data_IF_351208065910
#
_entry.id   IF_351208065910
#
_cell.length_a   1.000
_cell.length_b   1.000
_cell.length_c   1.000
_cell.angle_alpha   90.00
_cell.angle_beta   90.00
_cell.angle_gamma   90.00
#
_symmetry.space_group_name_H-M   'P 1'
#
loop_
_entity.id
_entity.type
_entity.pdbx_description
1 polymer ?
#
# COMPACT_ATOMS: atom_id res chain seq x y z
N UNK A 1 -71.31 -20.84 -0.70
CA UNK A 1 -71.16 -19.84 -1.64
C UNK A 1 -69.98 -18.52 -0.61
N UNK A 2 -69.11 -18.44 -0.47
CA UNK A 2 -68.44 -17.57 -0.47
C UNK A 2 -66.97 -17.81 -0.52
N UNK A 3 -66.75 -17.46 -2.16
CA UNK A 3 -64.95 -17.23 -2.91
C UNK A 3 -64.25 -16.06 -2.39
N UNK A 4 -62.89 -16.20 -2.25
CA UNK A 4 -62.01 -14.94 -2.32
C UNK A 4 -60.95 -15.50 -2.18
N UNK A 5 -59.78 -15.33 -2.73
CA UNK A 5 -58.42 -16.30 -3.35
C UNK A 5 -57.35 -16.25 -2.23
N UNK A 6 -56.66 -17.52 -2.54
CA UNK A 6 -55.28 -18.04 -1.57
C UNK A 6 -54.62 -17.23 -2.59
N UNK A 7 -53.77 -15.91 -2.32
CA UNK A 7 -52.82 -15.47 -2.57
C UNK A 7 -51.90 -14.68 -1.57
N UNK A 8 -50.87 -15.64 -0.98
CA UNK A 8 -49.33 -15.39 -0.67
C UNK A 8 -48.76 -16.75 0.35
N UNK A 9 -47.74 -16.66 -0.25
CA UNK A 9 -46.72 -17.81 -0.09
C UNK A 9 -46.21 -18.62 -1.13
N UNK A 10 -44.56 -18.39 -1.92
CA UNK A 10 -44.13 -19.43 -1.63
C UNK A 10 -42.77 -18.55 -2.55
N UNK A 11 -42.22 -18.27 -1.83
CA UNK A 11 -40.59 -17.82 -2.09
C UNK A 11 -39.81 -18.90 -2.03
N UNK A 12 -39.56 -19.83 -3.11
CA UNK A 12 -39.11 -21.60 -3.01
C UNK A 12 -37.22 -21.00 -2.86
N UNK A 13 -36.92 -20.56 -1.27
CA UNK A 13 -35.93 -21.07 -0.89
C UNK A 13 -35.28 -22.30 -0.88
N UNK A 14 -34.56 -22.53 -1.89
CA UNK A 14 -34.13 -24.25 -1.98
C UNK A 14 -32.52 -23.93 -1.98
N UNK A 15 -32.68 -23.99 -0.40
CA UNK A 15 -30.83 -23.73 -0.40
C UNK A 15 -30.78 -25.63 0.06
N UNK A 16 -29.79 -25.90 -0.61
CA UNK A 16 -29.13 -27.37 -0.58
C UNK A 16 -27.65 -27.63 -0.26
N UNK A 17 -26.85 -27.57 0.66
CA UNK A 17 -25.95 -27.74 1.04
C UNK A 17 -24.70 -29.32 0.44
N UNK A 18 -23.94 -28.51 -0.11
CA UNK A 18 -23.01 -29.76 -0.02
C UNK A 18 -21.29 -28.88 -0.67
N UNK A 19 -20.70 -28.99 0.21
CA UNK A 19 -19.15 -28.97 -0.22
C UNK A 19 -18.63 -28.01 -1.48
N UNK A 20 -18.74 -26.86 -0.76
CA UNK A 20 -17.34 -26.05 -1.12
C UNK A 20 -17.62 -24.92 -2.24
N UNK A 21 -18.64 -25.40 -3.37
CA UNK A 21 -19.55 -23.95 -4.30
C UNK A 21 -20.62 -24.29 -4.30
N UNK A 22 -21.45 -24.21 -3.30
CA UNK A 22 -23.45 -23.98 -3.96
C UNK A 22 -23.54 -22.55 -4.22
N UNK A 23 -23.10 -21.98 -5.61
CA UNK A 23 -23.48 -21.23 -6.00
C UNK A 23 -25.89 -20.83 -6.07
N UNK A 24 -25.64 -19.70 -4.81
CA UNK A 24 -27.30 -19.82 -4.90
C UNK A 24 -27.78 -18.81 -6.46
N UNK A 25 -28.65 -19.99 -6.85
CA UNK A 25 -29.50 -19.19 -8.23
C UNK A 25 -30.56 -18.59 -8.19
N UNK A 26 -30.76 -17.06 -8.64
CA UNK A 26 -31.15 -16.05 -8.89
C UNK A 26 -31.97 -15.98 -9.85
N UNK A 27 -33.17 -16.15 -9.91
CA UNK A 27 -33.62 -15.80 -11.67
C UNK A 27 -34.73 -14.35 -11.37
N UNK A 28 -34.47 -13.55 -12.48
CA UNK A 28 -35.20 -12.10 -12.30
C UNK A 28 -35.81 -12.49 -13.73
N UNK A 29 -37.07 -12.52 -13.88
CA UNK A 29 -38.17 -12.56 -14.71
C UNK A 29 -38.65 -10.98 -15.07
N UNK A 30 -38.94 -10.31 -15.59
CA UNK A 30 -39.46 -9.03 -15.35
C UNK A 30 -39.96 -8.40 -16.99
N UNK A 31 -41.32 -8.09 -17.44
CA UNK A 31 -41.54 -7.90 -18.72
C UNK A 31 -40.48 -6.10 -19.11
N UNK A 32 -40.34 -5.91 -18.20
CA UNK A 32 -39.98 -4.13 -18.85
C UNK A 32 -38.41 -4.29 -18.37
N UNK A 33 -37.68 -3.60 -19.89
CA UNK A 33 -35.94 -3.87 -19.87
C UNK A 33 -36.24 -2.32 -18.67
N UNK A 34 -36.41 -1.64 -18.28
CA UNK A 34 -36.31 -0.77 -17.62
C UNK A 34 -36.24 -1.11 -16.11
N UNK A 35 -37.48 -1.82 -15.59
CA UNK A 35 -37.18 -2.69 -14.31
C UNK A 35 -36.42 -3.57 -14.16
N UNK A 36 -35.70 -4.33 -14.86
CA UNK A 36 -34.93 -5.77 -14.83
C UNK A 36 -33.65 -4.91 -14.67
N UNK A 37 -33.47 -3.76 -15.64
CA UNK A 37 -32.21 -2.42 -15.34
C UNK A 37 -32.03 -1.87 -13.85
N UNK A 38 -33.47 -1.99 -13.59
CA UNK A 38 -33.29 -0.85 -11.85
C UNK A 38 -32.96 -2.23 -11.12
N UNK A 39 -33.71 -3.12 -10.94
CA UNK A 39 -33.39 -4.70 -10.50
C UNK A 39 -32.06 -4.82 -10.45
N UNK A 40 -31.39 -4.84 -11.47
CA UNK A 40 -30.04 -5.19 -11.81
C UNK A 40 -29.13 -4.21 -10.97
N UNK A 41 -29.53 -2.90 -11.04
CA UNK A 41 -28.85 -1.82 -10.26
C UNK A 41 -29.10 -1.73 -8.83
N UNK A 42 -29.48 -2.47 -8.21
CA UNK A 42 -30.08 -2.42 -6.97
C UNK A 42 -29.02 -3.44 -6.40
N UNK A 43 -29.12 -4.23 -6.66
CA UNK A 43 -28.37 -6.20 -6.40
C UNK A 43 -26.69 -5.50 -6.86
N UNK A 44 -26.61 -4.73 -7.77
CA UNK A 44 -25.09 -4.30 -8.20
C UNK A 44 -24.64 -3.22 -6.97
N UNK A 45 -25.49 -2.30 -6.72
CA UNK A 45 -25.28 -1.58 -5.22
C UNK A 45 -24.96 -2.27 -3.93
N UNK A 46 -26.03 -3.36 -3.88
CA UNK A 46 -25.98 -3.77 -2.47
C UNK A 46 -24.75 -5.09 -2.50
N UNK A 47 -24.51 -5.16 -3.31
CA UNK A 47 -23.05 -5.79 -3.80
C UNK A 47 -22.16 -5.36 -3.47
N UNK A 48 -21.91 -4.26 -3.76
CA UNK A 48 -20.59 -3.08 -3.87
C UNK A 48 -20.73 -2.77 -2.20
N UNK A 49 -21.88 -2.56 -1.72
CA UNK A 49 -21.92 -2.48 -0.39
C UNK A 49 -20.96 -3.08 0.37
N UNK A 50 -21.33 -4.55 0.33
CA UNK A 50 -20.83 -5.40 0.65
C UNK A 50 -19.43 -6.01 0.67
N UNK A 51 -19.28 -4.88 -0.28
CA UNK A 51 -17.67 -5.45 -0.84
C UNK A 51 -17.53 -6.69 -1.21
N UNK A 52 -18.59 -6.98 -2.17
CA UNK A 52 -18.66 -8.64 -2.73
C UNK A 52 -17.79 -7.95 -4.42
N UNK A 53 -17.12 -9.04 -4.70
CA UNK A 53 -16.72 -8.63 -6.53
C UNK A 53 -17.76 -9.17 -7.36
N UNK A 54 -18.51 -8.23 -8.10
CA UNK A 54 -19.35 -8.79 -9.01
C UNK A 54 -19.12 -8.57 -10.61
N UNK A 55 -19.03 -9.65 -11.34
CA UNK A 55 -19.07 -9.45 -13.02
C UNK A 55 -21.00 -9.41 -13.57
N UNK A 56 -20.63 -8.37 -14.12
CA UNK A 56 -21.59 -7.69 -14.96
C UNK A 56 -21.58 -8.40 -16.53
N UNK A 57 -22.23 -9.18 -17.07
CA UNK A 57 -22.00 -9.93 -18.14
C UNK A 57 -23.54 -9.58 -19.16
N UNK A 58 -23.01 -9.37 -20.61
CA UNK A 58 -24.25 -9.57 -21.60
C UNK A 58 -23.70 -10.15 -22.68
N UNK A 59 -24.86 -10.12 -23.81
CA UNK A 59 -24.72 -10.83 -24.99
C UNK A 59 -23.98 -9.97 -26.20
N UNK A 60 -24.11 -8.61 -25.88
CA UNK A 60 -24.10 -7.26 -26.53
C UNK A 60 -23.44 -6.17 -25.77
N UNK A 61 -22.55 -5.34 -26.44
CA UNK A 61 -21.58 -4.28 -25.50
C UNK A 61 -22.61 -3.18 -25.54
N UNK A 62 -23.58 -3.11 -26.59
CA UNK A 62 -24.87 -1.83 -26.12
C UNK A 62 -25.55 -1.91 -25.02
N UNK A 63 -26.40 -2.94 -24.81
CA UNK A 63 -27.00 -3.39 -23.57
C UNK A 63 -26.35 -3.50 -22.44
N UNK A 64 -25.03 -3.96 -22.46
CA UNK A 64 -24.11 -3.84 -21.28
C UNK A 64 -23.84 -2.45 -20.96
N UNK A 65 -23.44 -1.47 -22.13
CA UNK A 65 -23.06 -0.65 -21.92
C UNK A 65 -24.51 0.02 -21.36
N UNK A 66 -25.80 0.74 -21.75
CA UNK A 66 -26.60 0.69 -20.97
C UNK A 66 -26.90 0.53 -19.53
N UNK A 67 -26.73 -0.63 -19.03
CA UNK A 67 -26.99 -1.04 -17.56
C UNK A 67 -25.88 -0.56 -17.10
N UNK A 68 -24.46 -0.13 -17.69
CA UNK A 68 -23.84 0.53 -16.91
C UNK A 68 -23.71 1.70 -16.73
N UNK A 69 -24.34 2.63 -17.78
CA UNK A 69 -24.80 3.67 -17.82
C UNK A 69 -25.88 3.73 -16.04
N UNK A 70 -27.03 2.90 -16.06
CA UNK A 70 -27.81 3.28 -15.16
C UNK A 70 -27.59 2.93 -13.96
N UNK A 71 -26.22 1.94 -13.46
CA UNK A 71 -25.59 1.44 -12.58
C UNK A 71 -24.58 2.84 -11.94
N UNK A 72 -23.74 3.31 -12.92
CA UNK A 72 -22.92 4.26 -12.45
C UNK A 72 -23.58 5.78 -12.00
N UNK A 73 -24.87 5.82 -12.83
CA UNK A 73 -25.89 7.24 -12.17
C UNK A 73 -26.06 6.90 -10.96
N UNK A 74 -26.52 5.92 -10.27
CA UNK A 74 -27.39 5.36 -9.28
C UNK A 74 -25.89 5.31 -8.45
N UNK A 75 -24.84 4.66 -8.41
CA UNK A 75 -23.58 5.18 -7.68
C UNK A 75 -23.37 6.61 -7.26
N UNK A 76 -23.36 7.05 -8.04
CA UNK A 76 -23.07 8.86 -8.10
C UNK A 76 -23.86 9.32 -7.20
N UNK A 77 -25.35 9.19 -7.73
CA UNK A 77 -26.75 9.77 -6.80
C UNK A 77 -26.45 9.15 -5.25
N UNK A 78 -25.93 7.91 -4.93
CA UNK A 78 -25.07 7.56 -3.53
C UNK A 78 -23.82 8.21 -2.88
N UNK A 79 -23.43 9.04 -3.92
CA UNK A 79 -22.00 9.20 -3.15
C UNK A 79 -20.70 7.94 -3.52
N UNK A 80 -20.91 6.82 -4.43
CA UNK A 80 -20.10 5.70 -4.25
C UNK A 80 -19.31 6.07 -5.38
N UNK A 81 -17.79 5.98 -4.97
CA UNK A 81 -16.34 6.20 -6.36
C UNK A 81 -16.40 4.90 -7.61
N UNK A 82 -17.46 5.96 -8.66
CA UNK A 82 -17.37 4.23 -9.76
C UNK A 82 -16.32 4.71 -10.02
N UNK A 83 -14.87 5.29 -10.57
CA UNK A 83 -14.15 5.52 -10.82
C UNK A 83 -12.99 4.25 -10.73
N UNK A 84 -13.21 3.60 -9.05
CA UNK A 84 -11.73 3.03 -8.79
C UNK A 84 -12.80 1.66 -8.52
N UNK A 85 -14.27 2.02 -8.81
CA UNK A 85 -14.82 0.29 -8.37
C UNK A 85 -15.07 -0.01 -10.00
N UNK A 86 -15.62 0.20 -10.79
CA UNK A 86 -16.19 -0.26 -12.21
C UNK A 86 -15.01 -0.10 -13.16
N UNK A 87 -14.91 -1.27 -13.43
CA UNK A 87 -13.79 -1.36 -15.32
C UNK A 87 -14.78 -2.50 -16.25
N UNK A 88 -15.06 -1.74 -17.29
CA UNK A 88 -15.97 -2.09 -18.41
C UNK A 88 -14.25 -2.53 -19.64
N UNK A 89 -14.90 -4.11 -19.88
CA UNK A 89 -14.05 -4.87 -21.06
C UNK A 89 -14.40 -5.25 -21.86
N UNK A 90 -14.08 -5.21 -23.17
CA UNK A 90 -12.99 -4.76 -23.71
C UNK A 90 -13.41 -3.42 -24.54
N UNK A 91 -14.39 -3.27 -25.22
CA UNK A 91 -14.16 -1.43 -25.47
C UNK A 91 -15.87 -1.38 -25.57
N UNK A 92 -15.70 0.15 -25.15
CA UNK A 92 -17.03 0.87 -25.02
C UNK A 92 -17.96 0.83 -26.41
N UNK A 93 -18.90 0.89 -26.43
CA UNK A 93 -19.15 0.81 -28.04
C UNK A 93 -20.43 2.59 -27.55
N UNK A 94 -20.68 2.70 -26.38
CA UNK A 94 -21.84 3.83 -26.03
C UNK A 94 -21.09 4.69 -24.96
N UNK A 95 -20.69 6.01 -25.93
CA UNK A 95 -20.14 7.19 -25.08
C UNK A 95 -21.36 7.83 -23.96
N UNK A 96 -21.23 7.42 -22.52
CA UNK A 96 -22.46 7.98 -21.95
C UNK A 96 -22.70 9.43 -22.56
N UNK A 97 -24.15 9.99 -22.37
CA UNK A 97 -24.94 10.93 -22.82
C UNK A 97 -24.98 12.00 -21.37
N UNK A 98 -24.50 13.00 -21.61
CA UNK A 98 -24.49 14.02 -20.70
C UNK A 98 -23.14 14.04 -19.69
N UNK A 99 -23.61 14.18 -17.96
CA UNK A 99 -22.23 13.71 -17.00
C UNK A 99 -21.90 13.06 -17.03
N UNK A 100 -22.14 11.73 -17.65
CA UNK A 100 -21.24 10.93 -16.93
C UNK A 100 -20.67 10.32 -18.40
N UNK A 101 -19.50 10.04 -18.09
CA UNK A 101 -18.59 10.14 -19.10
C UNK A 101 -17.93 8.57 -18.83
N UNK A 102 -18.07 7.50 -19.63
CA UNK A 102 -17.80 6.18 -19.69
C UNK A 102 -16.26 5.70 -20.39
N UNK A 103 -15.67 6.45 -20.86
CA UNK A 103 -14.68 6.51 -21.01
C UNK A 103 -13.39 5.99 -20.09
N UNK A 104 -13.73 6.83 -18.44
CA UNK A 104 -12.68 6.42 -17.34
C UNK A 104 -12.86 5.14 -16.76
N UNK A 105 -14.16 4.72 -17.38
CA UNK A 105 -14.41 3.06 -16.97
C UNK A 105 -13.89 2.32 -18.23
N UNK A 106 -13.15 2.69 -19.34
CA UNK A 106 -12.91 1.62 -19.87
C UNK A 106 -11.26 1.08 -19.53
N UNK A 107 -11.14 -0.04 -19.73
CA UNK A 107 -10.20 -1.13 -19.39
C UNK A 107 -8.74 -0.40 -19.90
N UNK A 108 -8.60 -0.07 -20.56
CA UNK A 108 -7.64 0.13 -21.33
C UNK A 108 -6.81 1.59 -21.32
N UNK A 109 -8.06 2.49 -20.68
CA UNK A 109 -7.70 3.43 -20.05
C UNK A 109 -7.30 3.57 -18.49
N UNK A 110 -8.08 3.17 -18.01
CA UNK A 110 -7.38 2.30 -16.54
C UNK A 110 -6.40 2.18 -16.56
N UNK A 111 -5.96 1.16 -17.36
CA UNK A 111 -4.81 0.44 -17.75
C UNK A 111 -3.54 1.62 -17.95
N UNK A 112 -3.74 2.10 -19.11
CA UNK A 112 -2.79 3.29 -19.24
C UNK A 112 -2.54 3.88 -17.96
N UNK A 113 -3.59 4.27 -16.87
CA UNK A 113 -3.23 5.83 -16.50
C UNK A 113 -2.73 5.06 -15.07
N UNK A 114 -2.51 3.60 -14.70
CA UNK A 114 -1.91 2.73 -13.35
C UNK A 114 -0.61 2.04 -13.72
N UNK A 115 -0.60 2.50 -15.23
CA UNK A 115 0.80 1.98 -15.48
C UNK A 115 1.67 2.90 -15.42
N UNK A 116 1.04 4.56 -16.08
CA UNK A 116 1.69 5.77 -15.55
C UNK A 116 2.16 5.59 -14.32
N UNK A 117 1.26 5.64 -13.50
CA UNK A 117 1.46 5.46 -12.03
C UNK A 117 2.71 4.95 -11.28
N UNK A 118 2.31 3.34 -11.84
CA UNK A 118 3.32 2.44 -11.09
C UNK A 118 4.82 3.07 -11.84
N UNK A 119 4.84 3.86 -13.47
CA UNK A 119 6.17 3.93 -14.07
C UNK A 119 6.79 5.45 -13.45
N UNK A 120 5.24 6.04 -13.04
CA UNK A 120 5.70 7.32 -12.46
C UNK A 120 6.77 6.78 -10.61
N UNK A 121 6.08 6.17 -10.30
CA UNK A 121 6.98 5.72 -8.49
C UNK A 121 8.08 4.56 -9.03
N UNK A 122 8.28 3.89 -10.24
CA UNK A 122 9.28 3.07 -10.23
C UNK A 122 10.27 4.03 -10.42
N UNK A 123 10.40 5.41 -11.21
CA UNK A 123 11.33 6.76 -11.48
C UNK A 123 11.77 7.62 -10.06
N UNK A 124 10.59 7.92 -9.49
CA UNK A 124 10.92 8.06 -8.15
C UNK A 124 11.70 7.54 -7.11
N UNK A 125 11.42 6.01 -7.07
CA UNK A 125 12.48 5.20 -6.01
C UNK A 125 13.72 5.04 -6.75
N UNK A 126 13.82 5.26 -8.66
CA UNK A 126 15.02 4.62 -9.08
C UNK A 126 15.96 5.82 -8.57
N UNK A 127 15.12 6.96 -8.93
CA UNK A 127 15.63 8.62 -8.60
C UNK A 127 16.52 8.27 -7.62
N UNK A 128 15.62 7.85 -6.35
CA UNK A 128 15.73 8.26 -4.91
C UNK A 128 16.83 7.42 -4.83
N UNK A 129 16.96 6.27 -5.50
CA UNK A 129 17.88 5.06 -4.80
C UNK A 129 19.32 5.65 -5.54
N UNK A 130 19.57 5.90 -6.81
CA UNK A 130 20.57 6.59 -6.82
C UNK A 130 21.31 7.66 -6.11
N UNK A 131 19.98 8.27 -5.39
CA UNK A 131 21.02 9.31 -4.89
C UNK A 131 21.37 8.99 -3.75
N UNK A 132 20.48 7.72 -3.02
CA UNK A 132 21.18 6.90 -2.25
C UNK A 132 22.19 6.55 -1.83
N UNK A 133 22.66 5.92 -3.16
CA UNK A 133 24.17 5.29 -3.53
C UNK A 133 25.25 6.11 -3.60
N UNK A 134 24.71 7.31 -4.00
CA UNK A 134 25.19 8.75 -4.10
C UNK A 134 26.37 9.26 -2.38
N UNK A 135 25.31 8.67 -1.69
CA UNK A 135 25.46 9.81 -0.15
C UNK A 135 25.73 8.56 0.36
N UNK A 136 25.47 7.35 0.09
CA UNK A 136 25.89 6.34 1.48
C UNK A 136 27.26 6.12 1.82
N UNK A 137 28.23 6.28 0.92
CA UNK A 137 29.87 6.30 1.03
C UNK A 137 30.31 8.02 2.16
N UNK A 138 29.45 8.96 1.54
CA UNK A 138 29.77 10.44 1.97
C UNK A 138 29.10 10.13 3.14
N UNK A 139 28.64 9.72 3.81
CA UNK A 139 27.72 9.84 5.30
C UNK A 139 28.38 8.97 6.02
N UNK A 140 29.46 7.56 5.18
CA UNK A 140 30.02 6.45 5.95
C UNK A 140 31.15 7.54 6.62
N UNK A 141 31.54 8.18 5.67
CA UNK A 141 32.75 8.64 6.38
C UNK A 141 33.04 9.75 6.82
N UNK A 142 31.36 10.60 6.76
CA UNK A 142 31.54 11.76 7.89
C UNK A 142 30.90 11.15 9.40
N UNK A 143 30.72 9.95 9.45
CA UNK A 143 29.87 9.57 10.55
C UNK A 143 31.18 9.13 11.04
N UNK A 144 32.28 8.25 10.27
CA UNK A 144 33.70 7.78 11.02
C UNK A 144 34.35 9.05 11.93
N UNK A 145 34.37 10.03 10.59
CA UNK A 145 35.32 11.42 10.86
C UNK A 145 34.46 11.93 11.92
N UNK A 146 33.16 12.08 12.17
CA UNK A 146 32.57 12.61 13.35
C UNK A 146 32.49 11.56 14.71
N UNK A 147 32.63 10.40 14.90
CA UNK A 147 33.49 9.49 15.94
C UNK A 147 34.90 10.22 15.96
N UNK A 148 35.93 9.85 15.37
CA UNK A 148 37.09 10.73 15.28
C UNK A 148 37.48 12.10 16.04
N UNK A 149 36.11 12.66 15.82
CA UNK A 149 36.06 14.03 16.42
C UNK A 149 35.75 14.03 17.53
N UNK A 150 35.01 13.27 18.24
CA UNK A 150 34.30 12.63 19.49
C UNK A 150 35.84 12.39 20.18
N UNK A 151 35.95 11.81 19.94
CA UNK A 151 37.32 11.06 20.66
C UNK A 151 38.67 12.41 20.62
N UNK A 152 39.09 12.93 20.10
CA UNK A 152 39.88 14.58 19.97
C UNK A 152 39.07 15.27 20.45
N UNK A 153 37.67 15.58 20.98
CA UNK A 153 37.34 16.93 21.61
C UNK A 153 36.92 16.38 22.99
N UNK A 154 37.15 14.70 23.45
CA UNK A 154 37.36 14.65 24.80
C UNK A 154 38.63 14.32 25.35
N UNK A 155 39.58 14.23 24.52
CA UNK A 155 40.96 14.21 24.82
C UNK A 155 41.21 15.93 24.85
N UNK A 156 40.76 16.63 24.51
CA UNK A 156 40.87 18.52 24.85
C UNK A 156 40.30 18.71 26.16
N UNK A 157 38.57 18.02 26.44
CA UNK A 157 38.33 17.90 27.65
C UNK A 157 39.14 17.72 28.67
N UNK A 158 39.71 16.60 28.41
CA UNK A 158 40.54 15.96 29.48
C UNK A 158 41.96 16.90 29.65
N UNK A 159 42.35 16.95 29.05
CA UNK A 159 43.40 18.03 28.88
C UNK A 159 43.67 19.48 29.29
N UNK A 160 41.83 19.84 29.27
CA UNK A 160 41.73 21.34 29.70
C UNK A 160 41.21 21.02 31.65
N UNK A 161 40.62 19.63 31.86
CA UNK A 161 40.59 19.40 33.26
C UNK A 161 41.92 19.48 34.05
N UNK A 162 42.80 18.60 33.52
CA UNK A 162 44.07 18.36 33.93
C UNK A 162 45.18 19.60 34.24
N UNK A 163 44.81 21.03 33.61
CA UNK A 163 45.16 22.46 33.24
C UNK A 163 44.75 22.71 34.61
N UNK A 164 43.10 22.76 34.53
CA UNK A 164 42.41 23.80 35.23
C UNK A 164 42.97 22.95 37.15
N UNK A 165 43.23 21.90 37.10
CA UNK A 165 43.51 21.28 38.75
C UNK A 165 44.89 21.34 38.67
N UNK A 166 45.60 22.06 37.64
CA UNK A 166 47.24 22.37 38.24
C UNK A 166 47.11 23.60 38.39
N UNK A 167 46.49 24.18 38.07
CA UNK A 167 46.39 25.85 37.97
C UNK A 167 45.81 26.57 39.55
N UNK A 168 45.01 25.24 39.74
CA UNK A 168 44.22 25.45 41.11
C UNK A 168 45.34 25.10 42.20
N UNK A 169 46.08 24.00 41.93
CA UNK A 169 47.13 24.07 42.89
C UNK A 169 48.18 24.90 42.93
N UNK A 170 49.12 25.39 41.29
CA UNK A 170 49.81 26.44 41.91
C UNK A 170 48.99 27.80 42.25
N UNK A 171 48.04 28.00 42.46
CA UNK A 171 47.43 29.20 43.23
C UNK A 171 47.47 28.56 44.23
N UNK A 172 46.50 27.37 44.70
CA UNK A 172 46.54 27.36 46.65
C UNK A 172 48.28 27.22 47.12
N UNK A 173 49.19 27.04 46.25
CA UNK A 173 50.50 26.54 46.87
C UNK A 173 51.43 28.18 47.30
N UNK A 174 50.93 29.18 45.82
CA UNK A 174 51.28 30.59 46.30
C UNK A 174 50.77 31.33 47.41
N UNK A 175 49.03 31.20 47.36
CA UNK A 175 48.65 31.68 48.62
C UNK A 175 48.93 31.20 49.71
N UNK A 176 49.39 29.63 50.05
CA UNK A 176 50.25 29.35 51.32
C UNK A 176 51.71 29.58 51.23
N UNK A 177 52.30 29.85 50.32
CA UNK A 177 53.60 30.71 50.17
C UNK A 177 53.67 32.10 50.84
N UNK A 178 52.66 32.67 50.29
CA UNK A 178 52.68 34.04 50.82
C UNK A 178 51.92 34.68 52.37
N UNK A 179 50.78 33.84 52.36
CA UNK A 179 50.12 33.72 53.76
C UNK A 179 51.07 32.90 54.96
N UNK A 180 52.00 32.19 54.47
CA UNK A 180 53.13 31.19 55.32
C UNK A 180 53.29 31.93 56.82
N UNK A 181 53.92 33.61 56.47
CA UNK A 181 54.53 34.51 57.46
C UNK A 181 53.74 34.83 58.90
N UNK A 182 52.25 34.80 58.36
CA UNK A 182 51.08 34.57 59.37
C UNK A 182 50.22 33.49 60.23
N UNK A 183 51.02 32.35 59.24
CA UNK A 183 50.41 31.29 60.29
C UNK A 183 51.05 31.14 61.70
N UNK A 184 50.13 30.45 62.57
CA UNK A 184 50.94 30.37 63.97
C UNK A 184 51.88 29.41 63.93
N UNK A 185 52.82 29.58 64.99
CA UNK A 185 54.66 28.76 65.05
C UNK A 185 54.08 27.23 65.31
N UNK A 186 53.09 26.50 66.01
CA UNK A 186 52.78 25.27 66.02
C UNK A 186 52.49 24.87 64.83
N UNK A 187 51.71 25.56 64.26
CA UNK A 187 51.09 24.81 62.90
C UNK A 187 52.34 25.09 61.50
N UNK A 188 53.00 26.31 61.41
CA UNK A 188 54.29 25.90 60.76
C UNK A 188 55.10 24.54 61.23
N UNK A 189 55.48 24.54 62.52
CA UNK A 189 56.08 23.27 63.16
C UNK A 189 55.27 21.83 62.44
N UNK A 190 54.05 21.58 62.20
CA UNK A 190 53.74 20.48 61.86
C UNK A 190 53.67 20.37 60.50
N UNK A 191 53.46 21.73 59.56
CA UNK A 191 54.00 21.68 57.98
C UNK A 191 54.97 21.38 57.74
N UNK A 192 56.23 21.80 58.73
CA UNK A 192 57.70 21.32 58.34
C UNK A 192 57.42 19.64 58.34
N UNK A 193 56.95 18.86 59.15
CA UNK A 193 57.03 17.51 59.64
C UNK A 193 56.31 16.42 58.39
N UNK A 194 55.48 17.57 57.88
CA UNK A 194 54.83 17.03 56.21
C UNK A 194 55.44 17.66 55.44
N UNK A 195 56.41 18.04 55.48
CA UNK A 195 57.79 18.82 54.35
C UNK A 195 57.20 19.84 53.43
N UNK A 196 55.81 20.39 54.02
CA UNK A 196 55.55 21.53 53.30
C UNK A 196 56.14 23.08 53.71
N UNK A 197 57.28 23.19 53.23
CA UNK A 197 58.30 24.35 53.64
C UNK A 197 57.81 25.49 52.52
N UNK A 198 58.46 26.63 52.75
CA UNK A 198 58.17 27.50 51.54
C UNK A 198 59.01 27.08 50.55
N UNK A 199 60.49 26.57 50.68
CA UNK A 199 61.72 26.03 49.54
C UNK A 199 60.72 24.59 48.73
N UNK A 200 60.06 23.88 49.64
CA UNK A 200 59.75 22.69 49.09
C UNK A 200 58.27 23.01 48.22
N UNK A 201 57.40 24.21 48.73
CA UNK A 201 56.21 24.83 48.05
C UNK A 201 56.83 25.28 46.90
N UNK A 202 58.13 26.31 47.06
CA UNK A 202 58.50 26.81 45.45
C UNK A 202 59.01 25.73 44.33
N UNK A 203 59.53 24.57 45.37
CA UNK A 203 59.40 23.22 43.98
C UNK A 203 58.69 22.95 43.48
N UNK A 204 57.35 22.92 44.28
CA UNK A 204 56.39 21.91 43.64
C UNK A 204 55.68 23.03 42.57
N UNK A 205 55.48 24.28 42.97
CA UNK A 205 55.49 25.35 41.94
C UNK A 205 55.92 25.66 40.52
N UNK A 206 57.41 24.85 40.64
CA UNK A 206 58.13 24.95 39.93
C UNK A 206 57.66 23.87 38.99
N UNK A 207 57.57 22.78 39.59
CA UNK A 207 56.89 21.44 39.09
C UNK A 207 55.73 21.44 38.17
N UNK A 208 54.88 21.95 38.80
CA UNK A 208 53.49 22.82 37.84
C UNK A 208 53.46 23.17 37.31
N UNK A 209 54.60 24.34 37.05
CA UNK A 209 55.01 25.42 35.61
C UNK A 209 55.39 24.31 34.50
N UNK A 210 56.32 23.80 34.90
CA UNK A 210 57.20 22.83 33.80
C UNK A 210 55.75 21.71 33.47
N UNK A 211 54.61 21.06 34.36
CA UNK A 211 53.49 20.20 33.47
C UNK A 211 52.61 21.13 32.79
N UNK A 212 52.42 22.29 33.08
CA UNK A 212 51.35 23.07 32.39
C UNK A 212 51.81 23.47 31.13
N UNK A 213 53.36 23.88 30.99
CA UNK A 213 53.86 24.01 29.46
C UNK A 213 54.00 23.54 28.95
N UNK A 214 54.07 22.07 29.26
CA UNK A 214 54.13 20.33 28.16
C UNK A 214 52.63 20.12 28.13
N UNK A 215 51.31 20.77 28.92
CA UNK A 215 49.91 20.03 28.33
C UNK A 215 49.34 21.29 27.97
N UNK A 216 49.98 22.73 27.70
CA UNK A 216 49.74 23.67 27.34
C UNK A 216 50.32 23.61 25.43
N UNK A 217 51.48 23.14 25.28
CA UNK A 217 52.06 22.65 24.31
C UNK A 217 51.25 21.44 23.66
N UNK A 218 50.92 20.12 24.59
CA UNK A 218 49.87 19.45 23.73
C UNK A 218 48.85 20.30 23.19
N UNK A 219 47.81 20.87 23.96
CA UNK A 219 47.10 21.43 23.61
C UNK A 219 47.07 22.49 22.50
N UNK A 220 47.99 23.07 21.91
CA UNK A 220 49.12 23.66 20.65
C UNK A 220 48.79 22.64 19.45
N UNK A 221 49.18 21.81 19.69
CA UNK A 221 49.24 20.79 18.82
C UNK A 221 47.97 20.11 18.57
N UNK A 222 47.12 20.08 18.91
CA UNK A 222 45.55 19.12 19.37
C UNK A 222 44.34 19.95 18.64
N UNK A 223 44.53 21.69 18.76
CA UNK A 223 43.74 22.58 18.15
C UNK A 223 43.77 22.38 16.16
N UNK A 224 44.82 22.20 15.65
CA UNK A 224 45.08 22.41 14.52
C UNK A 224 44.15 20.72 14.05
N UNK A 225 44.31 19.89 14.44
CA UNK A 225 44.27 18.66 14.39
C UNK A 225 42.57 18.29 14.68
N UNK A 226 41.72 19.55 15.58
CA UNK A 226 40.77 18.95 15.72
C UNK A 226 39.64 20.17 15.01
N UNK A 227 40.39 21.43 14.58
CA UNK A 227 40.11 22.29 13.31
C UNK A 227 39.88 21.26 11.99
N UNK A 228 40.77 20.49 11.50
CA UNK A 228 40.77 19.77 10.39
C UNK A 228 40.01 18.79 10.68
N UNK A 229 39.77 18.18 11.69
CA UNK A 229 38.75 16.89 12.10
C UNK A 229 37.26 17.91 11.78
N UNK A 230 36.76 18.95 12.13
CA UNK A 230 35.71 19.49 12.25
C UNK A 230 35.34 19.32 11.04
N UNK A 231 36.20 20.01 9.70
CA UNK A 231 35.86 20.71 8.41
C UNK A 231 35.75 19.35 7.70
N UNK A 232 36.41 18.08 8.12
CA UNK A 232 36.05 16.21 7.21
C UNK A 232 35.08 16.14 8.12
N UNK A 233 34.40 16.23 9.29
CA UNK A 233 33.63 15.66 9.90
C UNK A 233 32.02 16.73 9.00
N UNK A 234 32.58 18.29 8.84
CA UNK A 234 31.09 18.22 8.30
C UNK A 234 30.01 18.08 7.38
N UNK A 235 29.11 17.72 7.25
CA UNK A 235 28.35 17.88 6.75
C UNK A 235 27.45 18.84 6.50
N UNK A 236 26.74 19.59 5.69
CA UNK A 236 25.42 20.28 5.39
C UNK A 236 24.45 19.65 6.21
N UNK A 237 23.05 20.22 7.11
CA UNK A 237 22.13 19.68 7.72
C UNK A 237 21.07 18.98 6.77
N UNK A 238 21.41 19.69 5.68
CA UNK A 238 20.60 19.29 4.63
C UNK A 238 20.28 17.96 3.82
N UNK A 239 21.82 17.94 3.80
CA UNK A 239 22.04 16.65 3.27
C UNK A 239 22.06 15.39 4.05
N UNK A 240 21.98 15.48 5.51
CA UNK A 240 21.50 14.64 6.68
C UNK A 240 19.83 14.75 6.34
N UNK A 241 19.51 15.36 6.26
CA UNK A 241 17.76 15.43 6.18
C UNK A 241 17.26 14.17 4.94
N UNK A 242 18.35 14.57 3.83
CA UNK A 242 17.39 14.20 2.50
C UNK A 242 18.29 12.49 2.50
N UNK A 243 19.19 12.05 3.11
CA UNK A 243 19.88 10.84 3.41
C UNK A 243 18.41 10.22 4.03
N UNK A 244 18.02 10.95 5.62
CA UNK A 244 17.08 10.15 6.15
C UNK A 244 16.00 9.77 5.89
N UNK A 245 15.67 10.86 5.15
CA UNK A 245 14.09 10.59 4.59
C UNK A 245 14.16 9.91 3.20
N UNK A 246 15.17 9.59 2.45
CA UNK A 246 15.23 8.83 1.53
C UNK A 246 15.40 6.90 2.28
N UNK A 247 16.06 7.05 3.99
CA UNK A 247 16.36 5.57 4.21
C UNK A 247 14.82 5.74 5.29
N UNK A 248 14.28 6.46 5.63
CA UNK A 248 13.09 6.16 6.06
C UNK A 248 11.82 5.85 5.20
N UNK A 249 11.93 6.19 3.66
CA UNK A 249 11.52 6.11 2.29
C UNK A 249 11.47 4.39 1.81
N UNK A 250 12.99 3.78 2.29
CA UNK A 250 12.95 2.57 2.09
C UNK A 250 12.42 1.13 3.44
N UNK A 251 12.32 2.05 4.26
CA UNK A 251 12.06 1.43 5.83
C UNK A 251 10.66 1.13 5.67
N UNK A 252 9.96 2.14 5.14
CA UNK A 252 8.90 1.76 4.83
C UNK A 252 8.06 0.55 4.03
N UNK A 253 8.93 0.57 3.13
CA UNK A 253 8.83 -0.62 1.65
C UNK A 253 9.28 -1.67 2.18
N UNK A 254 9.93 -2.07 3.30
CA UNK A 254 10.20 -3.29 4.05
C UNK A 254 11.83 -3.61 3.55
N UNK A 255 12.59 -2.43 3.20
CA UNK A 255 14.32 -2.22 3.20
C UNK A 255 14.42 -1.88 1.77
N UNK A 256 15.75 -2.30 1.92
CA UNK A 256 16.84 -1.70 0.80
C UNK A 256 16.38 -3.10 0.03
N UNK A 257 16.22 -3.92 0.05
CA UNK A 257 16.26 -5.22 -0.96
C UNK A 257 14.90 -5.70 -1.53
N UNK A 258 13.84 -4.99 -0.76
CA UNK A 258 12.66 -4.89 -1.40
C UNK A 258 12.35 -4.11 -2.65
N UNK A 259 13.02 -2.48 -2.29
CA UNK A 259 13.44 -1.73 -3.28
C UNK A 259 13.88 -2.38 -4.52
N UNK A 260 15.25 -2.47 -4.60
CA UNK A 260 15.68 -3.44 -5.45
C UNK A 260 15.03 -4.20 -6.14
N UNK A 261 14.38 -5.30 -5.31
CA UNK A 261 13.52 -6.20 -6.55
C UNK A 261 12.37 -5.39 -6.91
N UNK A 262 11.71 -4.35 -6.31
CA UNK A 262 10.43 -3.80 -7.05
C UNK A 262 11.29 -2.66 -8.13
N UNK A 263 12.49 -2.78 -8.28
CA UNK A 263 12.87 -1.26 -9.50
C UNK A 263 13.67 -2.72 -10.13
N UNK A 264 13.78 -3.83 -10.21
CA UNK A 264 14.58 -5.21 -11.03
C UNK A 264 13.38 -5.67 -11.49
N UNK A 265 11.54 -5.77 -10.72
CA UNK A 265 10.29 -6.09 -11.34
C UNK A 265 10.46 -5.07 -12.78
N UNK A 266 10.65 -5.62 -13.57
CA UNK A 266 10.55 -5.15 -15.15
C UNK A 266 8.84 -5.82 -14.94
N UNK A 267 8.01 -4.62 -15.15
CA UNK A 267 6.46 -4.60 -15.06
C UNK A 267 6.13 -4.80 -16.75
N UNK A 268 6.77 -5.85 -17.18
CA UNK A 268 5.82 -6.63 -18.51
C UNK A 268 4.65 -7.57 -17.61
N UNK A 269 3.38 -7.00 -18.43
CA UNK A 269 2.12 -7.91 -18.56
C UNK A 269 1.25 -7.97 -16.83
N UNK A 270 0.52 -7.17 -16.68
CA UNK A 270 -0.80 -7.66 -16.52
C UNK A 270 -1.45 -8.35 -15.44
N UNK A 271 -1.02 -8.62 -14.99
CA UNK A 271 -1.62 -9.78 -13.83
C UNK A 271 -2.63 -9.60 -12.79
N UNK A 272 -2.27 -7.95 -12.70
CA UNK A 272 -3.65 -7.76 -11.38
C UNK A 272 -4.00 -6.73 -12.06
N UNK A 273 -4.43 -6.72 -13.22
CA UNK A 273 -5.45 -5.22 -13.86
C UNK A 273 -6.83 -5.17 -13.66
N UNK A 274 -7.25 -5.86 -12.40
CA UNK A 274 -8.68 -6.23 -12.11
C UNK A 274 -8.36 -6.58 -10.44
N UNK A 275 -7.51 -6.50 -9.96
CA UNK A 275 -7.40 -6.35 -8.34
C UNK A 275 -7.94 -4.96 -7.38
N UNK A 276 -8.68 -5.11 -6.75
CA UNK A 276 -9.41 -4.38 -6.22
C UNK A 276 -10.75 -3.43 -6.66
N UNK A 277 -11.06 -3.90 -8.28
CA UNK A 277 -12.18 -3.39 -8.59
C UNK A 277 -13.65 -4.26 -8.27
N UNK A 278 -14.48 -3.65 -8.25
CA UNK A 278 -15.37 -4.23 -6.94
C UNK A 278 -16.55 -4.62 -8.27
N UNK A 279 -16.55 -4.19 -9.36
CA UNK A 279 -17.82 -4.22 -10.27
C UNK A 279 -16.75 -4.52 -11.89
N UNK A 280 -16.92 -5.30 -12.67
CA UNK A 280 -16.48 -6.01 -13.81
C UNK A 280 -17.79 -6.17 -14.85
N UNK A 281 -17.54 -5.42 -15.97
CA UNK A 281 -18.52 -5.75 -17.20
C UNK A 281 -17.82 -6.16 -18.40
N UNK A 282 -18.38 -6.93 -19.05
CA UNK A 282 -17.39 -8.00 -20.17
C UNK A 282 -18.89 -8.51 -20.56
N UNK A 283 -18.49 -8.77 -22.03
CA UNK A 283 -19.32 -9.37 -22.71
C UNK A 283 -19.33 -11.19 -22.89
N UNK A 284 -20.12 -11.88 -22.43
CA UNK A 284 -20.60 -12.98 -22.29
C UNK A 284 -19.20 -14.43 -23.18
N UNK A 285 -18.95 -13.75 -24.33
CA UNK A 285 -17.95 -14.27 -25.25
C UNK A 285 -16.76 -13.87 -25.21
N UNK A 286 -16.22 -12.37 -24.55
CA UNK A 286 -14.90 -12.22 -24.03
C UNK A 286 -14.37 -12.94 -22.67
N UNK A 287 -15.43 -13.15 -21.97
CA UNK A 287 -15.25 -13.72 -20.62
C UNK A 287 -14.80 -15.16 -20.86
N UNK A 288 -15.31 -15.59 -21.97
CA UNK A 288 -15.42 -17.32 -22.52
C UNK A 288 -14.06 -17.05 -23.29
N UNK A 289 -13.40 -16.28 -23.86
CA UNK A 289 -12.47 -16.62 -24.45
C UNK A 289 -11.23 -15.39 -24.64
N UNK A 290 -11.05 -15.14 -23.77
CA UNK A 290 -9.61 -14.14 -22.98
C UNK A 290 -9.03 -15.05 -21.85
N UNK A 291 -7.86 -14.89 -21.46
CA UNK A 291 -7.30 -15.84 -20.81
C UNK A 291 -6.77 -14.86 -19.13
N UNK A 292 -7.37 -13.21 -19.18
CA UNK A 292 -7.45 -12.46 -18.24
C UNK A 292 -8.80 -12.80 -16.97
N UNK A 293 -9.67 -13.99 -17.75
CA UNK A 293 -11.04 -14.47 -17.22
C UNK A 293 -10.60 -15.43 -16.36
N UNK A 294 -9.51 -16.61 -16.81
CA UNK A 294 -9.30 -17.84 -16.09
C UNK A 294 -8.74 -18.13 -14.69
N UNK A 295 -8.07 -16.87 -14.30
CA UNK A 295 -7.40 -17.35 -12.95
C UNK A 295 -8.59 -16.52 -12.11
N UNK A 296 -9.35 -15.52 -12.55
CA UNK A 296 -10.08 -14.68 -11.64
C UNK A 296 -11.48 -15.27 -11.24
N UNK A 297 -11.80 -15.28 -10.13
CA UNK A 297 -13.28 -15.88 -9.58
C UNK A 297 -13.99 -14.55 -8.26
N UNK A 298 -14.98 -14.38 -9.10
CA UNK A 298 -16.38 -13.12 -8.31
C UNK A 298 -17.24 -14.05 -7.32
N UNK A 299 -17.59 -13.08 -6.43
CA UNK A 299 -18.51 -13.37 -5.21
C UNK A 299 -20.11 -13.58 -6.23
N UNK A 300 -20.21 -12.44 -6.89
CA UNK A 300 -22.05 -12.45 -7.50
C UNK A 300 -21.56 -12.79 -9.39
N UNK A 301 -21.93 -13.30 -10.05
CA UNK A 301 -22.14 -13.31 -11.79
C UNK A 301 -23.51 -12.80 -11.79
N UNK A 302 -23.84 -12.08 -12.52
CA UNK A 302 -24.75 -11.39 -12.89
C UNK A 302 -25.15 -11.46 -14.67
N UNK A 303 -26.01 -12.51 -15.33
CA UNK A 303 -26.30 -12.58 -16.35
C UNK A 303 -27.22 -11.40 -16.89
N UNK A 304 -27.07 -10.60 -17.93
CA UNK A 304 -28.08 -9.91 -18.53
C UNK A 304 -28.27 -10.29 -19.70
N UNK A 305 -29.82 -10.10 -20.15
CA UNK A 305 -30.57 -10.69 -21.28
C UNK A 305 -30.08 -12.11 -21.30
N UNK A 306 -30.64 -13.52 -20.96
CA UNK A 306 -29.95 -14.57 -20.97
C UNK A 306 -30.35 -14.95 -22.11
N UNK A 307 -31.68 -14.91 -22.66
CA UNK A 307 -32.37 -15.01 -23.92
C UNK A 307 -31.21 -14.89 -25.17
N UNK A 308 -30.70 -14.03 -25.35
CA UNK A 308 -29.96 -13.56 -26.36
C UNK A 308 -28.03 -14.34 -26.09
N UNK A 309 -28.02 -14.65 -25.14
CA UNK A 309 -26.79 -15.68 -24.41
C UNK A 309 -26.67 -16.58 -25.05
N UNK A 310 -25.54 -17.46 -25.64
CA UNK A 310 -25.40 -18.40 -26.24
C UNK A 310 -25.35 -19.65 -25.07
N UNK A 311 -26.05 -20.77 -24.93
CA UNK A 311 -25.52 -21.94 -23.78
C UNK A 311 -24.17 -22.13 -23.34
N UNK A 312 -23.74 -22.33 -24.76
CA UNK A 312 -22.51 -22.39 -24.32
C UNK A 312 -20.98 -20.83 -23.78
N UNK A 313 -21.99 -20.36 -23.98
CA UNK A 313 -20.96 -18.85 -23.28
C UNK A 313 -21.04 -18.80 -22.05
N UNK A 314 -22.57 -19.27 -21.66
CA UNK A 314 -23.09 -19.36 -20.01
C UNK A 314 -22.23 -20.03 -19.33
N UNK A 315 -21.84 -21.02 -19.37
CA UNK A 315 -20.85 -22.50 -18.88
C UNK A 315 -19.70 -21.63 -18.27
N UNK A 316 -18.75 -21.54 -19.11
CA UNK A 316 -17.79 -20.84 -18.41
C UNK A 316 -17.84 -19.28 -17.82
N UNK A 317 -18.53 -18.76 -18.13
CA UNK A 317 -18.65 -17.59 -16.85
C UNK A 317 -19.81 -17.47 -15.83
N UNK A 318 -20.91 -18.71 -15.84
CA UNK A 318 -21.41 -18.92 -14.54
C UNK A 318 -20.53 -19.68 -13.31
N UNK A 319 -19.18 -20.64 -14.17
CA UNK A 319 -18.23 -21.39 -13.24
C UNK A 319 -17.09 -20.54 -12.50
N UNK A 320 -16.72 -18.77 -13.05
CA UNK A 320 -16.54 -17.70 -11.92
C UNK A 320 -17.16 -17.54 -10.89
N UNK A 321 -18.53 -17.97 -10.64
CA UNK A 321 -19.14 -17.32 -9.71
C UNK A 321 -18.62 -18.51 -8.11
N UNK A 322 -18.70 -17.79 -6.86
CA UNK A 322 -18.49 -18.38 -5.65
C UNK A 322 -19.73 -18.36 -5.01
N UNK A 323 -20.61 -17.40 -4.89
CA UNK A 323 -21.23 -17.52 -4.06
C UNK A 323 -22.72 -16.99 -5.07
N UNK A 324 -23.32 -16.45 -5.86
CA UNK A 324 -24.16 -16.31 -6.13
C UNK A 324 -24.05 -15.83 -7.97
N UNK A 325 -25.34 -16.81 -8.53
CA UNK A 325 -25.33 -16.42 -10.21
C UNK A 325 -27.09 -15.73 -10.42
N UNK A 326 -27.11 -14.62 -10.85
CA UNK A 326 -28.21 -13.57 -10.98
C UNK A 326 -28.79 -14.08 -12.59
N UNK A 327 -29.34 -14.67 -13.01
CA UNK A 327 -29.75 -14.90 -14.53
C UNK A 327 -31.09 -13.58 -14.64
N UNK A 328 -30.94 -13.01 -15.39
CA UNK A 328 -32.16 -11.90 -15.72
C UNK A 328 -32.37 -12.13 -17.45
N UNK A 329 -33.50 -12.64 -17.12
CA UNK A 329 -34.41 -12.78 -18.93
C UNK A 329 -35.27 -11.77 -19.01
N UNK A 330 -36.00 -11.75 -20.40
CA UNK A 330 -36.97 -11.22 -20.79
C UNK A 330 -38.07 -12.38 -21.29
N UNK A 331 -39.49 -11.73 -20.52
CA UNK A 331 -40.29 -12.81 -20.92
C UNK A 331 -40.92 -11.67 -22.30
N UNK A 332 -40.50 -11.77 -23.33
CA UNK A 332 -41.23 -11.36 -24.25
C UNK A 332 -42.84 -11.32 -24.76
N UNK A 333 -43.57 -10.34 -24.64
CA UNK A 333 -44.39 -10.35 -25.46
C UNK A 333 -44.06 -9.92 -27.23
N UNK A 334 -43.49 -11.39 -27.25
CA UNK A 334 -44.06 -11.67 -28.97
C UNK A 334 -46.04 -11.01 -29.24
N UNK A 335 -46.11 -10.17 -30.04
CA UNK A 335 -47.74 -9.46 -30.52
C UNK A 335 -47.98 -10.90 -30.44
N UNK A 336 -49.04 -11.45 -30.00
CA UNK A 336 -50.00 -12.57 -30.34
C UNK A 336 -49.75 -13.84 -31.61
N UNK A 337 -48.85 -15.15 -31.41
CA UNK A 337 -49.72 -15.96 -31.64
C UNK A 337 -49.78 -17.04 -30.42
N UNK A 338 -50.81 -17.50 -30.35
CA UNK A 338 -51.53 -18.44 -29.40
C UNK A 338 -50.33 -19.60 -29.22
N UNK A 339 -49.48 -19.32 -28.12
CA UNK A 339 -49.08 -20.61 -27.46
C UNK A 339 -48.69 -20.29 -25.97
N UNK A 340 -49.74 -20.33 -24.98
CA UNK A 340 -49.60 -20.68 -23.88
C UNK A 340 -48.29 -21.72 -23.11
N UNK A 341 -48.03 -20.72 -21.84
CA UNK A 341 -46.52 -21.39 -21.09
C UNK A 341 -45.39 -21.73 -21.42
N UNK A 342 -45.11 -22.09 -23.03
CA UNK A 342 -43.91 -22.09 -23.50
C UNK A 342 -42.57 -21.55 -23.05
N UNK A 343 -42.51 -19.94 -22.80
CA UNK A 343 -41.14 -19.24 -22.39
C UNK A 343 -40.58 -19.38 -21.23
N UNK A 344 -41.80 -19.10 -20.26
CA UNK A 344 -41.37 -19.23 -19.22
C UNK A 344 -40.92 -20.71 -18.88
N UNK A 345 -41.29 -22.01 -18.88
CA UNK A 345 -40.59 -23.76 -19.34
C UNK A 345 -39.72 -23.52 -19.87
N UNK A 346 -39.15 -22.88 -21.01
CA UNK A 346 -38.16 -22.86 -22.05
C UNK A 346 -36.96 -22.06 -20.96
N UNK A 347 -37.36 -21.11 -20.73
CA UNK A 347 -35.66 -20.77 -20.43
C UNK A 347 -35.59 -21.37 -18.69
N UNK A 348 -36.46 -21.83 -18.29
CA UNK A 348 -36.52 -22.74 -17.11
C UNK A 348 -35.91 -23.81 -17.50
N UNK A 349 -35.93 -24.84 -18.41
CA UNK A 349 -35.66 -25.90 -19.11
C UNK A 349 -34.36 -25.69 -19.67
N UNK A 350 -33.60 -24.44 -20.21
CA UNK A 350 -32.81 -23.99 -20.90
C UNK A 350 -32.20 -23.68 -19.16
N UNK A 351 -32.48 -22.94 -18.26
CA UNK A 351 -31.82 -22.70 -16.84
C UNK A 351 -31.40 -24.78 -16.44
N UNK A 352 -32.48 -25.66 -16.02
CA UNK A 352 -32.38 -26.39 -16.06
C UNK A 352 -31.76 -27.58 -16.28
N UNK A 353 -31.31 -27.63 -18.27
CA UNK A 353 -30.44 -28.09 -18.85
C UNK A 353 -29.00 -27.28 -18.76
N UNK A 354 -28.80 -26.09 -18.45
CA UNK A 354 -27.41 -25.14 -17.64
C UNK A 354 -27.32 -25.99 -16.55
N UNK A 355 -28.00 -26.19 -15.52
CA UNK A 355 -27.63 -26.52 -14.07
C UNK A 355 -27.62 -28.03 -14.29
N UNK A 356 -27.90 -28.88 -14.82
CA UNK A 356 -27.51 -29.93 -15.71
C UNK A 356 -25.60 -30.24 -16.07
N UNK A 357 -26.03 -29.40 -16.87
CA UNK A 357 -24.48 -29.36 -17.64
C UNK A 357 -23.35 -29.01 -16.45
N UNK A 358 -23.74 -27.67 -15.69
CA UNK A 358 -22.88 -27.17 -15.23
C UNK A 358 -22.19 -27.98 -13.75
N UNK A 359 -23.27 -28.79 -13.26
CA UNK A 359 -23.49 -30.01 -12.37
C UNK A 359 -22.23 -30.96 -12.59
N UNK A 360 -22.55 -31.45 -14.30
CA UNK A 360 -22.13 -32.47 -14.96
C UNK A 360 -20.42 -32.15 -15.17
N UNK A 361 -19.98 -30.78 -15.89
CA UNK A 361 -18.76 -30.66 -16.07
C UNK A 361 -17.88 -30.33 -14.43
N UNK A 362 -18.78 -29.78 -13.24
CA UNK A 362 -18.01 -29.88 -12.22
C UNK A 362 -17.31 -31.36 -11.64
N UNK A 363 -18.45 -32.39 -11.99
CA UNK A 363 -18.32 -33.56 -11.65
C UNK A 363 -17.17 -34.37 -12.42
N UNK A 364 -16.99 -33.92 -13.52
CA UNK A 364 -15.81 -34.27 -14.36
C UNK A 364 -14.81 -33.48 -14.44
N UNK A 365 -14.06 -32.52 -13.94
CA UNK A 365 -13.29 -31.98 -12.84
C UNK A 365 -12.69 -32.26 -11.60
N UNK A 366 -13.60 -33.09 -10.88
CA UNK A 366 -13.21 -33.42 -9.45
C UNK A 366 -13.05 -34.90 -9.54
N UNK A 367 -12.67 -35.31 -11.08
CA UNK A 367 -12.39 -36.55 -11.26
C UNK A 367 -11.43 -36.55 -11.80
N UNK A 368 -10.64 -35.66 -12.73
CA UNK A 368 -9.15 -35.81 -13.31
C UNK A 368 -7.93 -35.19 -12.67
N UNK A 369 -8.37 -34.51 -11.29
CA UNK A 369 -7.56 -34.09 -10.12
C UNK A 369 -6.65 -34.75 -9.22
#
# INVERSE_FOLDING_TARGET
MVERPIGQLFSDEASLTNGETSADVQIIDMPHAAARRERVTEIVLEGLRGRKRILLTSAHNRDLDESLIAIVRAMRMEGLSYSTLVTRYPVLVLEGKGTTDLRELAFEQQLRINVGKVQAEQATLRSAYHRYQKLSPSMAFAQEKAQDLEEVEALEDRLLREIDKLERKDTDLRIRVETYADIPLWQRLSMQVGGKNPPTMDKMRLWCAEQLEALQQELITLRPRLSKARQEAYLAPEIWQEYEHIKETFEARGGLENVRSLIAQDQGESDHCFEGRGLVAATAGCVASHDLFNELSFDIVIVDDIDAVPLPLLIPVTCLARKKIVLVGDQSDSPITTATEGSAEYSRARIARVRTSILETVRTHAAVS
#
